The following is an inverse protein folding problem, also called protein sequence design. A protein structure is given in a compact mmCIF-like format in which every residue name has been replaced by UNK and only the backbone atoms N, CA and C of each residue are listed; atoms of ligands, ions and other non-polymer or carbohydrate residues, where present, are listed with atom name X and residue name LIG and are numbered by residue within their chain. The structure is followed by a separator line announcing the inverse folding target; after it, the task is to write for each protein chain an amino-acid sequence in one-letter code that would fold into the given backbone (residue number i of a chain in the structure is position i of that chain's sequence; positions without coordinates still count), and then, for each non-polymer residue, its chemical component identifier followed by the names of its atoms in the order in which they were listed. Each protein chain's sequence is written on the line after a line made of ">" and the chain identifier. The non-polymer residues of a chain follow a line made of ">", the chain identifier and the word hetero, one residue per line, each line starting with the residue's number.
data_IF_232150349775
#
_entry.id   IF_232150349775
#
_cell.length_a   1.000
_cell.length_b   1.000
_cell.length_c   1.000
_cell.angle_alpha   90.00
_cell.angle_beta   90.00
_cell.angle_gamma   90.00
#
_symmetry.space_group_name_H-M   'P 1'
#
loop_
_entity.id
_entity.type
_entity.pdbx_description
1 polymer ?
#
# COMPACT_ATOMS: atom_id res chain seq x y z
N UNK A 1 30.71 -14.94 -37.69
CA UNK A 1 29.61 -14.00 -37.05
C UNK A 1 28.08 -15.44 -36.82
N UNK A 2 28.13 -15.32 -35.31
CA UNK A 2 26.49 -15.33 -34.82
C UNK A 2 26.83 -15.68 -33.83
N UNK A 3 25.67 -14.22 -33.45
CA UNK A 3 25.95 -14.48 -31.70
C UNK A 3 25.17 -15.00 -31.34
N UNK A 4 25.20 -15.87 -30.16
CA UNK A 4 24.27 -16.26 -28.97
C UNK A 4 23.61 -15.38 -27.95
N UNK A 5 22.22 -15.44 -28.84
CA UNK A 5 21.55 -14.59 -27.85
C UNK A 5 21.38 -15.27 -26.63
N UNK A 6 22.01 -14.31 -25.49
CA UNK A 6 21.48 -14.89 -23.69
C UNK A 6 20.23 -14.39 -23.95
N UNK A 7 19.32 -15.29 -24.06
CA UNK A 7 18.00 -15.10 -23.50
C UNK A 7 18.04 -15.00 -21.76
N UNK A 8 17.70 -13.44 -21.93
CA UNK A 8 17.98 -13.33 -20.28
C UNK A 8 16.57 -13.68 -20.03
N UNK A 9 16.85 -14.64 -18.76
CA UNK A 9 15.50 -15.18 -17.87
C UNK A 9 15.35 -13.87 -17.05
N UNK A 10 14.54 -13.43 -17.68
CA UNK A 10 13.23 -12.64 -16.88
C UNK A 10 13.17 -13.24 -15.57
N UNK A 11 13.94 -12.59 -14.54
CA UNK A 11 12.77 -13.28 -13.14
C UNK A 11 11.51 -12.87 -12.72
N UNK A 12 11.27 -14.73 -12.94
CA UNK A 12 9.78 -14.26 -12.95
C UNK A 12 9.06 -13.77 -11.72
N UNK A 13 10.10 -13.60 -10.64
CA UNK A 13 9.56 -13.16 -9.38
C UNK A 13 9.54 -11.50 -9.29
N UNK A 14 10.28 -11.07 -10.18
CA UNK A 14 10.21 -9.82 -10.25
C UNK A 14 8.33 -9.46 -10.74
N UNK A 15 7.98 -10.16 -12.25
CA UNK A 15 6.92 -10.03 -13.03
C UNK A 15 5.75 -10.31 -11.78
N UNK A 16 5.49 -11.01 -11.18
CA UNK A 16 4.72 -11.45 -9.97
C UNK A 16 4.83 -9.79 -8.85
N UNK A 17 5.57 -9.26 -8.65
CA UNK A 17 5.76 -8.22 -7.99
C UNK A 17 5.23 -7.10 -8.46
N UNK A 18 5.58 -6.66 -9.47
CA UNK A 18 4.70 -5.81 -10.67
C UNK A 18 3.33 -5.76 -10.57
N UNK A 19 2.52 -7.24 -10.80
CA UNK A 19 1.29 -7.35 -10.73
C UNK A 19 0.84 -7.05 -9.51
N UNK A 20 1.19 -7.38 -8.19
CA UNK A 20 0.51 -7.48 -7.04
C UNK A 20 0.86 -5.83 -6.50
N UNK A 21 1.48 -5.12 -7.24
CA UNK A 21 1.93 -3.48 -6.77
C UNK A 21 0.88 -3.41 -7.46
N UNK A 22 0.31 -3.43 -8.52
CA UNK A 22 -0.81 -2.90 -9.81
C UNK A 22 -1.92 -3.19 -9.17
N UNK A 23 -2.38 -4.44 -8.68
CA UNK A 23 -3.29 -4.69 -7.80
C UNK A 23 -3.69 -4.08 -6.64
N UNK A 24 -2.76 -3.35 -5.60
CA UNK A 24 -2.50 -2.52 -4.57
C UNK A 24 -2.86 -1.15 -4.91
N UNK A 25 -2.31 -0.50 -6.39
CA UNK A 25 -2.98 0.74 -6.88
C UNK A 25 -4.27 1.12 -7.58
N UNK A 26 -4.58 -0.23 -8.01
CA UNK A 26 -5.87 -0.09 -8.62
C UNK A 26 -6.83 -0.75 -7.39
N UNK A 27 -6.81 -1.56 -6.32
CA UNK A 27 -7.42 -1.32 -4.82
C UNK A 27 -7.61 0.09 -4.05
N UNK A 28 -6.51 0.53 -4.07
CA UNK A 28 -6.27 1.86 -3.40
C UNK A 28 -7.13 2.54 -4.34
N UNK A 29 -7.00 2.99 -5.66
CA UNK A 29 -7.93 4.00 -6.47
C UNK A 29 -9.44 3.99 -6.35
N UNK A 30 -9.66 2.44 -6.45
CA UNK A 30 -10.97 2.34 -6.35
C UNK A 30 -11.27 2.73 -5.00
N UNK A 31 -10.83 2.67 -3.54
CA UNK A 31 -11.32 2.88 -2.36
C UNK A 31 -11.61 3.97 -2.66
N UNK A 32 -10.68 5.02 -3.17
CA UNK A 32 -10.77 6.47 -3.24
C UNK A 32 -11.89 7.16 -3.56
N UNK A 33 -12.55 6.61 -4.72
CA UNK A 33 -13.22 6.65 -5.99
C UNK A 33 -14.60 5.83 -4.78
N UNK A 34 -14.80 5.09 -4.43
CA UNK A 34 -15.77 4.81 -3.62
C UNK A 34 -16.45 5.46 -2.53
N UNK A 35 -15.29 6.36 -1.60
CA UNK A 35 -15.18 6.93 -0.76
C UNK A 35 -15.88 8.06 -1.11
N UNK A 36 -15.44 8.84 -2.17
CA UNK A 36 -15.90 10.10 -2.95
C UNK A 36 -17.45 10.07 -3.47
N UNK A 37 -17.48 8.03 -3.69
CA UNK A 37 -19.12 8.09 -3.64
C UNK A 37 -20.47 8.02 -2.31
N UNK A 38 -19.41 8.53 -1.29
CA UNK A 38 -20.41 8.38 -0.41
C UNK A 38 -20.73 7.05 -0.04
N UNK A 39 -20.36 5.67 -0.12
CA UNK A 39 -20.38 4.38 -0.07
C UNK A 39 -20.78 4.12 1.56
N UNK A 40 -21.46 3.28 2.20
CA UNK A 40 -21.51 2.78 3.15
C UNK A 40 -20.33 2.34 4.08
N UNK A 41 -20.35 2.79 4.94
CA UNK A 41 -18.92 2.03 5.87
C UNK A 41 -18.65 0.94 5.92
N UNK A 42 -19.52 -0.12 6.42
CA UNK A 42 -19.00 -1.78 5.34
C UNK A 42 -18.81 -1.79 4.48
N UNK A 43 -18.86 -1.34 3.08
CA UNK A 43 -18.47 -1.14 2.29
C UNK A 43 -17.03 -0.90 1.75
N UNK A 44 -17.19 0.27 2.37
CA UNK A 44 -15.69 0.48 2.86
C UNK A 44 -14.76 0.23 3.60
N UNK A 45 -15.09 -0.15 4.74
CA UNK A 45 -13.94 -1.49 5.47
C UNK A 45 -14.17 -2.93 4.95
N UNK A 46 -14.98 -3.34 3.85
CA UNK A 46 -14.63 -4.35 3.03
C UNK A 46 -13.50 -4.35 2.15
N UNK A 47 -13.71 -3.16 1.45
CA UNK A 47 -12.40 -2.66 0.25
C UNK A 47 -11.43 -2.57 0.99
N UNK A 48 -11.18 -1.67 2.44
CA UNK A 48 -10.14 -2.07 3.07
C UNK A 48 -9.55 -3.18 3.66
N UNK A 49 -10.14 -4.28 3.80
CA UNK A 49 -10.12 -5.67 4.27
C UNK A 49 -8.78 -6.33 3.15
N UNK A 50 -9.55 -5.96 1.50
CA UNK A 50 -8.87 -6.67 0.21
C UNK A 50 -7.84 -5.93 0.51
N UNK A 51 -7.63 -4.19 0.37
CA UNK A 51 -6.17 -3.81 0.77
C UNK A 51 -5.14 -3.94 1.39
N UNK A 52 -5.55 -4.52 2.80
CA UNK A 52 -4.67 -5.24 4.05
C UNK A 52 -4.19 -6.25 3.50
N UNK A 53 -5.15 -7.54 2.35
CA UNK A 53 -4.62 -8.63 2.00
C UNK A 53 -3.44 -8.58 1.48
N UNK A 54 -4.14 -7.44 0.05
CA UNK A 54 -2.92 -7.14 -0.96
C UNK A 54 -1.38 -6.87 -0.39
N UNK A 55 -1.56 -5.51 0.97
CA UNK A 55 -0.15 -5.05 1.49
C UNK A 55 0.58 -6.61 2.36
N UNK A 56 -0.78 -7.06 3.13
CA UNK A 56 0.13 -8.11 3.31
C UNK A 56 1.04 -9.64 2.67
N UNK A 57 0.56 -9.51 1.64
CA UNK A 57 1.20 -10.41 0.71
C UNK A 57 2.56 -9.71 -0.27
N UNK A 58 2.25 -8.59 -0.23
CA UNK A 58 3.48 -7.44 -0.37
C UNK A 58 4.68 -7.68 0.48
N UNK A 59 4.29 -7.32 1.79
CA UNK A 59 5.12 -7.23 2.94
C UNK A 59 5.40 -8.94 2.89
N UNK A 60 4.82 -10.02 3.03
CA UNK A 60 5.74 -11.16 3.37
C UNK A 60 6.43 -11.81 2.14
N UNK A 61 5.57 -11.57 1.07
CA UNK A 61 6.23 -12.72 -0.43
C UNK A 61 6.98 -11.82 -0.81
N UNK A 62 7.42 -10.60 -1.24
CA UNK A 62 8.26 -9.20 -2.29
C UNK A 62 9.12 -9.07 -1.01
N UNK A 63 8.76 -7.80 -0.27
CA UNK A 63 9.25 -6.95 0.44
C UNK A 63 10.36 -7.17 1.63
N UNK A 64 9.97 -8.49 1.99
CA UNK A 64 10.93 -9.30 2.92
C UNK A 64 11.96 -9.28 2.76
N UNK A 65 11.93 -10.05 1.32
CA UNK A 65 13.05 -10.62 0.33
C UNK A 65 13.87 -9.42 -0.26
N UNK A 66 13.72 -8.23 -0.12
CA UNK A 66 14.43 -7.25 -0.66
C UNK A 66 15.50 -7.14 -0.17
N UNK A 67 16.56 -5.94 -1.07
CA UNK A 67 17.93 -5.91 -0.24
C UNK A 67 17.42 -4.49 0.18
N UNK A 68 18.17 -4.15 1.44
CA UNK A 68 18.12 -3.15 1.98
C UNK A 68 18.23 -1.45 0.66
N UNK A 69 19.16 -1.35 -0.13
CA UNK A 69 18.89 -0.61 -1.29
C UNK A 69 17.32 -0.71 -1.99
N UNK A 70 17.31 -1.46 -2.35
CA UNK A 70 15.89 -2.21 -2.83
C UNK A 70 14.77 -1.58 -2.07
N UNK A 71 15.06 -1.68 -0.64
CA UNK A 71 13.52 -1.28 -0.31
C UNK A 71 13.45 0.39 -0.05
N UNK A 72 14.25 1.28 -0.38
CA UNK A 72 14.20 2.67 -0.04
C UNK A 72 13.75 2.87 -1.66
N UNK A 73 14.47 2.18 -2.55
CA UNK A 73 13.57 2.91 -4.15
C UNK A 73 12.44 1.95 -3.99
N UNK A 74 11.68 0.93 -3.32
CA UNK A 74 10.62 0.45 -3.28
C UNK A 74 9.95 1.05 -2.74
N UNK A 75 9.66 2.03 -1.83
CA UNK A 75 8.88 2.94 -0.59
C UNK A 75 8.84 3.98 -1.72
N UNK A 76 10.27 4.75 -2.24
CA UNK A 76 10.04 5.66 -2.73
C UNK A 76 9.07 5.82 -4.08
N UNK A 77 8.99 4.87 -4.68
CA UNK A 77 8.07 4.31 -6.45
C UNK A 77 6.96 4.39 -5.73
N UNK A 78 6.23 3.49 -4.71
CA UNK A 78 5.48 3.21 -4.07
C UNK A 78 4.51 4.18 -4.02
N UNK A 79 5.64 5.83 -3.16
CA UNK A 79 4.97 6.59 -2.91
C UNK A 79 4.00 7.71 -3.79
N UNK A 80 5.49 7.64 -4.88
CA UNK A 80 4.75 8.06 -6.33
C UNK A 80 3.92 7.61 -7.43
N UNK A 81 3.49 6.55 -6.90
CA UNK A 81 2.46 5.72 -7.90
C UNK A 81 1.00 6.06 -6.83
N UNK A 82 1.10 5.98 -5.80
CA UNK A 82 0.20 6.21 -4.87
C UNK A 82 -0.78 7.31 -5.07
N UNK A 83 0.33 8.31 -5.22
CA UNK A 83 0.44 10.14 -5.23
C UNK A 83 -0.53 10.14 -6.84
N UNK A 84 0.17 9.56 -7.69
CA UNK A 84 -0.06 9.91 -9.29
C UNK A 84 -1.95 8.83 -9.03
N UNK A 85 -1.65 8.48 -8.91
CA UNK A 85 -2.68 7.26 -8.68
C UNK A 85 -4.48 8.11 -7.74
N UNK A 86 -3.84 8.89 -6.73
CA UNK A 86 -4.47 9.99 -6.13
C UNK A 86 -5.19 11.23 -6.67
N UNK A 87 -4.32 11.61 -7.52
CA UNK A 87 -4.40 12.95 -8.10
C UNK A 87 -5.43 12.07 -9.29
N UNK A 88 -5.65 11.32 -9.96
CA UNK A 88 -6.21 10.83 -11.23
C UNK A 88 -8.00 10.74 -10.68
N UNK A 89 -8.08 10.72 -9.41
CA UNK A 89 -9.50 10.69 -8.55
C UNK A 89 -10.24 12.11 -8.41
N UNK A 90 -9.57 12.58 -9.12
CA UNK A 90 -10.46 14.56 -8.80
C UNK A 90 -11.03 14.94 -7.69
N UNK A 91 -10.10 15.46 -7.09
CA UNK A 91 -10.09 16.21 -5.77
C UNK A 91 -10.58 17.72 -5.58
N UNK A 92 -11.35 17.75 -5.00
CA UNK A 92 -12.04 19.17 -5.25
C UNK A 92 -11.94 20.50 -3.96
N UNK A 93 -11.77 19.35 -2.76
CA UNK A 93 -11.82 20.32 -1.52
C UNK A 93 -10.27 20.15 -0.77
N UNK A 94 -9.75 20.99 -0.03
CA UNK A 94 -8.71 21.35 1.28
C UNK A 94 -8.47 19.44 2.24
N UNK A 95 -9.40 19.83 2.05
CA UNK A 95 -10.27 18.22 2.99
C UNK A 95 -10.16 16.88 2.56
N UNK A 96 -10.40 17.01 1.35
CA UNK A 96 -10.44 15.85 0.69
C UNK A 96 -8.50 15.47 0.08
N UNK A 97 -7.44 16.69 0.38
CA UNK A 97 -5.95 16.46 -0.06
C UNK A 97 -5.77 16.01 1.10
N UNK A 98 -6.08 16.53 2.15
CA UNK A 98 -5.37 15.94 3.84
C UNK A 98 -5.78 14.61 4.60
N UNK A 99 -6.86 14.10 4.09
CA UNK A 99 -6.97 12.39 3.58
C UNK A 99 -6.99 11.58 3.05
N UNK A 100 -6.31 11.99 1.97
CA UNK A 100 -5.80 11.07 0.88
C UNK A 100 -4.08 11.13 0.77
N UNK A 101 -3.60 12.11 1.68
CA UNK A 101 -2.24 11.91 2.31
C UNK A 101 -2.19 11.15 3.49
N UNK A 102 -3.10 11.54 4.16
CA UNK A 102 -3.36 10.09 5.55
C UNK A 102 -3.97 8.82 4.99
N UNK A 103 -4.16 8.77 4.01
CA UNK A 103 -4.45 7.47 3.44
C UNK A 103 -3.06 6.93 3.02
N UNK A 104 -2.52 7.53 2.05
CA UNK A 104 -1.12 6.84 1.34
C UNK A 104 0.40 6.97 2.80
N UNK A 105 -0.13 7.70 3.47
CA UNK A 105 0.93 7.59 4.90
C UNK A 105 0.40 6.41 5.43
N UNK A 106 -0.76 5.71 5.62
CA UNK A 106 -1.23 4.59 6.43
C UNK A 106 -0.64 3.27 5.63
N UNK A 107 -0.70 3.62 4.28
CA UNK A 107 -0.04 2.55 3.39
C UNK A 107 1.19 2.42 4.04
N UNK A 108 2.74 3.53 3.47
CA UNK A 108 3.36 3.95 3.84
C UNK A 108 4.09 2.99 5.34
N UNK A 109 3.45 3.19 6.14
CA UNK A 109 3.45 2.93 7.71
C UNK A 109 3.80 1.58 7.42
N UNK A 110 3.10 0.69 6.67
CA UNK A 110 3.32 -0.72 6.97
C UNK A 110 4.74 -0.87 6.51
N UNK A 111 5.42 -0.45 5.20
CA UNK A 111 6.62 -0.89 4.28
C UNK A 111 7.79 -0.19 5.66
N UNK A 112 7.36 0.72 6.53
CA UNK A 112 8.55 1.21 7.50
C UNK A 112 8.47 0.55 8.47
N UNK A 113 7.63 -0.05 9.16
CA UNK A 113 7.40 -0.93 10.45
C UNK A 113 7.92 -2.49 9.79
N UNK A 114 7.90 -2.70 8.63
CA UNK A 114 9.27 -3.71 7.80
C UNK A 114 10.15 -3.51 7.79
N UNK A 115 10.74 -2.47 7.37
CA UNK A 115 12.03 -2.32 7.56
C UNK A 115 12.89 -1.78 8.80
N UNK A 116 11.68 -1.97 9.76
CA UNK A 116 12.06 -1.59 11.14
C UNK A 116 12.88 -3.01 11.60
N UNK A 117 11.73 -3.58 11.27
CA UNK A 117 11.63 -5.42 11.84
C UNK A 117 13.24 -6.22 10.96
N UNK A 118 12.99 -5.85 9.83
CA UNK A 118 14.24 -6.24 8.67
C UNK A 118 15.88 -5.85 9.37
N UNK A 119 15.77 -4.54 10.17
CA UNK A 119 17.08 -3.59 10.68
C UNK A 119 16.99 -4.45 12.05
N UNK A 120 15.96 -4.65 12.41
CA UNK A 120 16.44 -5.21 14.23
C UNK A 120 16.65 -6.50 14.22
N UNK A 121 15.88 -7.59 13.51
CA UNK A 121 16.38 -8.82 13.35
C UNK A 121 16.91 -9.21 12.53
N UNK A 122 18.17 -8.85 12.69
CA UNK A 122 19.06 -9.28 10.87
C UNK A 122 19.74 -10.24 10.97
N UNK A 123 19.01 -11.30 10.18
CA UNK A 123 20.39 -12.88 10.05
C UNK A 123 18.68 -14.04 10.85
N UNK A 124 17.76 -13.21 11.40
CA UNK A 124 16.37 -14.35 11.66
C UNK A 124 15.29 -14.11 10.94
N UNK A 125 15.26 -14.24 9.76
CA UNK A 125 14.40 -14.53 8.52
C UNK A 125 13.11 -15.57 9.11
N UNK A 126 12.79 -15.77 10.27
CA UNK A 126 12.30 -16.71 11.02
C UNK A 126 11.13 -15.68 11.87
N UNK A 127 11.86 -14.79 12.86
CA UNK A 127 11.38 -13.62 13.57
C UNK A 127 10.75 -12.73 12.60
N UNK A 128 11.75 -12.05 11.73
CA UNK A 128 11.34 -11.18 10.84
C UNK A 128 9.74 -11.52 9.86
N UNK A 129 9.87 -12.47 9.33
CA UNK A 129 8.35 -13.09 8.71
C UNK A 129 7.40 -13.22 10.10
N UNK A 130 7.28 -13.73 11.37
CA UNK A 130 6.30 -13.88 12.43
C UNK A 130 5.91 -12.43 12.75
N UNK A 131 6.90 -11.29 12.68
CA UNK A 131 6.12 -9.96 13.14
C UNK A 131 6.16 -8.95 12.12
N UNK A 132 6.14 -9.40 10.76
CA UNK A 132 5.54 -9.01 9.84
C UNK A 132 4.31 -9.86 9.67
N UNK A 133 3.53 -10.63 10.40
CA UNK A 133 1.92 -10.76 10.19
C UNK A 133 1.49 -9.85 11.02
N UNK A 134 2.29 -9.09 12.00
CA UNK A 134 1.46 -8.67 13.33
C UNK A 134 1.54 -7.17 13.02
N UNK A 135 2.18 -6.84 11.95
CA UNK A 135 1.80 -5.44 11.11
C UNK A 135 0.59 -4.87 11.38
N UNK A 136 0.08 -3.70 12.00
CA UNK A 136 -1.16 -3.42 12.28
C UNK A 136 -1.43 -2.68 10.84
N UNK A 137 -1.62 -3.10 9.31
CA UNK A 137 -1.93 -2.58 8.18
C UNK A 137 -3.30 -2.03 8.60
N UNK A 138 -3.20 -0.66 8.13
CA UNK A 138 -4.30 0.04 8.20
C UNK A 138 -5.30 0.14 9.42
N UNK A 139 -4.73 -0.16 10.41
CA UNK A 139 -5.74 -0.06 11.92
C UNK A 139 -6.72 1.08 12.67
N UNK A 140 -5.42 2.08 12.61
CA UNK A 140 -6.51 3.45 12.60
C UNK A 140 -6.86 3.85 11.67
N UNK A 141 -7.01 3.00 10.36
CA UNK A 141 -7.53 3.58 9.25
C UNK A 141 -9.17 4.19 9.22
N UNK A 142 -8.94 5.36 8.73
CA UNK A 142 -10.58 6.44 8.97
C UNK A 142 -11.65 5.85 7.45
N UNK A 143 -12.41 4.99 7.97
CA UNK A 143 -13.74 4.82 6.67
C UNK A 143 -14.60 6.04 6.73
N UNK A 144 -14.10 6.91 6.39
CA UNK A 144 -15.31 7.73 5.93
C UNK A 144 -15.70 8.80 7.71
N UNK A 145 -15.42 8.39 8.66
CA UNK A 145 -15.79 9.07 9.83
C UNK A 145 -15.84 10.31 10.02
N UNK A 146 -14.95 10.89 9.70
CA UNK A 146 -14.44 12.14 9.84
C UNK A 146 -15.74 12.90 9.37
N UNK A 147 -16.23 13.11 7.80
CA UNK A 147 -17.17 13.48 6.83
C UNK A 147 -18.13 13.50 7.83
N UNK A 148 -19.04 12.43 8.09
CA UNK A 148 -19.90 12.19 9.36
C UNK A 148 -20.32 13.35 10.65
N UNK A 149 -19.12 13.47 10.94
CA UNK A 149 -18.89 14.28 12.07
C UNK A 149 -19.33 15.55 11.99
N UNK A 150 -18.97 16.29 10.84
CA UNK A 150 -19.32 17.68 10.26
C UNK A 150 -20.68 17.72 10.13
N UNK A 151 -21.42 16.25 9.37
CA UNK A 151 -22.83 16.57 9.43
C UNK A 151 -23.60 17.08 10.75
N UNK A 152 -22.96 17.21 11.51
CA UNK A 152 -24.04 17.04 13.37
C UNK A 152 -23.47 18.59 13.55
N UNK A 153 -22.76 19.42 12.92
CA UNK A 153 -23.24 20.57 13.20
C UNK A 153 -23.54 21.36 12.50
N UNK A 154 -25.00 21.47 12.12
CA UNK A 154 -25.83 22.17 11.77
C UNK A 154 -27.40 22.10 11.83
N UNK A 155 -27.46 22.37 12.52
CA UNK A 155 -29.48 22.99 12.86
C UNK A 155 -29.56 23.64 13.99
#
# INVERSE_FOLDING_TARGET
>A
MSGKLQKVVLDSSLLSTEDEVKNLLEMFEFYLVERGFGKSIVVLRDIIGDLRTIIGRLLTDHFLKLQREREAHFCATLATLLLERAEKCGQSDEDEHEYIDYCIEEVLMSFEYAQEIKSEFRGDPVMQRLLMIDIPILRPFDYGLRQRIRLVKSN
#
